data_IF_365672153408
#
_entry.id   IF_365672153408
#
_cell.length_a   1.000
_cell.length_b   1.000
_cell.length_c   1.000
_cell.angle_alpha   90.00
_cell.angle_beta   90.00
_cell.angle_gamma   90.00
#
_symmetry.space_group_name_H-M   'P 1'
#
loop_
_entity.id
_entity.type
_entity.pdbx_description
1 polymer ?
#
# COMPACT_ATOMS: atom_id res chain seq x y z
N UNK A 1 -0.49 -10.00 58.26
CA UNK A 1 -1.64 -9.30 57.24
C UNK A 1 -1.22 -7.48 57.25
N UNK A 2 -0.72 -6.67 56.41
CA UNK A 2 -0.32 -5.58 56.54
C UNK A 2 -0.28 -5.14 55.10
N UNK A 3 -1.38 -4.35 54.66
CA UNK A 3 -1.37 -3.69 53.42
C UNK A 3 -1.24 -2.24 53.73
N UNK A 4 0.51 -2.07 53.28
CA UNK A 4 1.09 -0.26 52.99
C UNK A 4 0.68 -0.32 51.82
N UNK A 5 -0.28 0.86 51.90
CA UNK A 5 -0.93 1.66 50.23
C UNK A 5 0.83 2.67 50.50
N UNK A 6 1.32 2.35 49.26
CA UNK A 6 2.31 3.56 48.44
C UNK A 6 1.42 4.74 48.18
N UNK A 7 0.76 6.03 48.11
CA UNK A 7 0.63 6.86 47.73
C UNK A 7 1.75 7.46 46.67
N UNK A 8 1.26 7.86 45.51
CA UNK A 8 1.99 8.42 44.71
C UNK A 8 2.53 10.22 45.12
N UNK A 9 4.06 9.88 45.25
CA UNK A 9 4.62 10.79 45.31
C UNK A 9 4.47 12.29 43.47
N UNK A 10 3.61 12.25 43.10
CA UNK A 10 3.70 12.72 42.06
C UNK A 10 2.92 13.94 41.82
N UNK A 11 2.15 14.20 42.86
CA UNK A 11 1.41 15.49 42.78
C UNK A 11 1.50 16.95 43.64
N UNK A 12 2.94 16.93 44.50
CA UNK A 12 3.37 18.08 45.28
C UNK A 12 4.25 18.62 44.53
N UNK A 13 5.15 18.24 43.17
CA UNK A 13 6.28 19.05 42.11
C UNK A 13 5.29 19.76 41.44
N UNK A 14 4.13 19.89 41.24
CA UNK A 14 3.30 20.25 40.31
C UNK A 14 2.71 21.27 40.69
N UNK A 15 2.57 21.62 42.08
CA UNK A 15 2.10 22.81 42.47
C UNK A 15 2.94 23.65 43.21
N UNK A 16 4.25 23.07 42.99
CA UNK A 16 5.49 24.13 43.58
C UNK A 16 5.68 25.08 42.18
N UNK A 17 5.65 24.18 41.37
CA UNK A 17 6.53 25.43 39.56
C UNK A 17 5.18 26.41 39.43
N UNK A 18 4.02 26.31 40.17
CA UNK A 18 3.11 27.56 39.47
C UNK A 18 2.61 28.56 41.00
N UNK A 19 3.45 28.70 41.30
CA UNK A 19 3.55 29.83 42.71
C UNK A 19 4.91 30.86 42.24
N UNK A 20 5.29 30.51 41.64
CA UNK A 20 6.80 32.07 41.76
C UNK A 20 6.93 32.41 40.00
N UNK A 21 5.52 32.08 39.04
CA UNK A 21 5.80 32.81 37.92
C UNK A 21 4.71 33.87 37.70
N UNK A 22 4.10 34.08 38.50
CA UNK A 22 3.26 35.22 38.65
C UNK A 22 3.94 36.62 39.17
N UNK A 23 4.67 36.94 39.79
CA UNK A 23 5.88 38.27 40.43
C UNK A 23 6.68 38.82 39.29
N UNK A 24 6.80 38.90 38.42
CA UNK A 24 7.14 39.32 37.13
C UNK A 24 6.73 40.98 36.74
N UNK A 25 7.90 41.98 37.55
CA UNK A 25 7.52 43.37 37.51
C UNK A 25 7.12 44.30 36.59
N UNK A 26 6.32 45.48 36.61
CA UNK A 26 5.76 45.90 35.85
C UNK A 26 6.80 46.54 34.52
N UNK A 27 7.97 45.59 34.16
CA UNK A 27 8.82 46.75 33.31
C UNK A 27 8.51 46.23 31.81
N UNK A 28 8.38 47.54 31.56
CA UNK A 28 7.70 47.66 30.03
C UNK A 28 8.48 47.08 28.97
N UNK A 29 10.06 46.73 29.38
CA UNK A 29 11.26 45.88 28.54
C UNK A 29 10.93 44.60 28.66
N UNK A 30 10.24 43.83 29.80
CA UNK A 30 10.40 42.44 29.84
C UNK A 30 8.96 42.13 28.89
N UNK A 31 7.54 43.24 29.42
CA UNK A 31 6.39 42.78 28.00
C UNK A 31 7.16 42.91 26.74
N UNK A 32 8.06 43.80 26.24
CA UNK A 32 8.41 43.68 24.79
C UNK A 32 9.05 42.64 24.44
N UNK A 33 9.98 41.75 25.21
CA UNK A 33 10.50 40.10 25.05
C UNK A 33 9.54 39.21 24.83
N UNK A 34 8.87 39.04 26.02
CA UNK A 34 7.84 37.96 26.01
C UNK A 34 7.05 38.15 24.93
N UNK A 35 6.56 38.98 23.99
CA UNK A 35 5.50 39.21 22.78
C UNK A 35 6.95 38.45 21.92
N UNK A 36 7.76 39.45 21.87
CA UNK A 36 9.18 38.87 20.65
C UNK A 36 9.38 37.15 20.69
N UNK A 37 9.05 36.25 22.14
CA UNK A 37 9.61 35.05 22.54
C UNK A 37 8.46 34.06 21.91
N UNK A 38 7.23 34.74 22.19
CA UNK A 38 5.92 34.18 21.89
C UNK A 38 5.50 34.31 20.25
N UNK A 39 6.13 35.65 19.73
CA UNK A 39 6.19 35.63 17.82
C UNK A 39 6.78 34.93 17.38
N UNK A 40 8.00 34.63 18.05
CA UNK A 40 8.84 33.79 17.46
C UNK A 40 8.61 32.16 17.67
N UNK A 41 8.02 31.76 18.62
CA UNK A 41 7.29 30.33 18.51
C UNK A 41 6.44 30.21 18.17
N UNK A 42 4.96 31.46 17.94
CA UNK A 42 4.12 31.06 16.88
C UNK A 42 4.87 31.19 15.44
N UNK A 43 5.67 31.66 15.13
CA UNK A 43 6.38 31.49 13.58
C UNK A 43 7.23 30.30 13.28
N UNK A 44 7.39 29.93 14.36
CA UNK A 44 8.56 28.31 14.17
C UNK A 44 7.21 27.01 14.16
N UNK A 45 6.35 27.48 14.88
CA UNK A 45 4.90 26.47 15.16
C UNK A 45 4.47 26.23 13.02
N UNK A 46 4.13 27.64 12.77
CA UNK A 46 3.58 27.70 11.36
C UNK A 46 4.44 27.28 10.53
N UNK A 47 6.10 27.42 10.54
CA UNK A 47 6.87 26.54 9.94
C UNK A 47 7.01 25.46 9.72
N UNK A 48 7.00 24.76 11.30
CA UNK A 48 7.03 23.40 11.11
C UNK A 48 5.87 22.72 10.35
N UNK A 49 4.30 23.31 10.54
CA UNK A 49 3.10 22.78 10.24
C UNK A 49 3.35 23.02 8.54
N UNK A 50 4.08 23.74 7.62
CA UNK A 50 4.16 24.19 6.64
C UNK A 50 4.84 23.04 5.52
N UNK A 51 6.03 22.45 6.35
CA UNK A 51 6.60 21.61 6.22
C UNK A 51 6.31 20.15 6.68
N UNK A 52 5.48 20.34 7.27
CA UNK A 52 4.49 19.08 7.12
C UNK A 52 3.52 18.66 6.00
N UNK A 53 3.11 19.97 5.32
CA UNK A 53 2.09 19.72 4.43
C UNK A 53 2.69 19.17 3.08
N UNK A 54 4.22 19.90 3.00
CA UNK A 54 4.34 19.74 1.83
C UNK A 54 5.11 18.46 1.53
N UNK A 55 5.51 17.73 2.78
CA UNK A 55 5.83 16.32 2.80
C UNK A 55 4.97 15.18 3.07
N UNK A 56 3.70 15.46 3.20
CA UNK A 56 2.73 14.46 2.33
C UNK A 56 3.57 13.54 1.50
N UNK A 57 3.71 12.45 1.77
CA UNK A 57 3.96 11.61 0.51
C UNK A 57 2.54 11.26 -0.52
N UNK A 58 2.98 12.08 -1.21
CA UNK A 58 1.93 12.21 -2.61
C UNK A 58 1.67 10.52 -2.87
N UNK A 59 0.88 10.31 -2.28
CA UNK A 59 0.34 8.30 -3.05
C UNK A 59 0.25 8.57 -4.01
N UNK A 60 1.31 8.26 -4.68
CA UNK A 60 0.93 7.69 -6.06
C UNK A 60 -0.18 7.16 -6.62
N UNK A 61 -0.94 7.92 -7.05
CA UNK A 61 -2.02 7.27 -7.27
C UNK A 61 -2.17 6.47 -8.95
N UNK A 62 -1.67 5.61 -8.24
CA UNK A 62 -1.92 4.05 -9.88
C UNK A 62 -2.63 4.52 -10.98
N UNK A 63 -2.42 5.25 -11.78
CA UNK A 63 -3.53 5.30 -13.02
C UNK A 63 -3.63 4.26 -13.40
N UNK A 64 -5.38 3.71 -13.40
CA UNK A 64 -5.94 2.33 -13.52
C UNK A 64 -5.71 2.30 -14.93
N UNK A 65 -5.67 2.80 -15.80
CA UNK A 65 -5.37 2.62 -16.83
C UNK A 65 -4.26 2.19 -17.68
N UNK A 66 -3.35 2.30 -16.55
CA UNK A 66 -1.86 2.11 -17.32
C UNK A 66 -1.83 0.44 -16.83
N UNK A 67 -2.58 -0.35 -15.89
CA UNK A 67 -2.42 -1.85 -15.86
C UNK A 67 -3.35 -2.65 -16.45
N UNK A 68 -1.92 -3.56 -17.07
CA UNK A 68 -2.61 -4.04 -17.87
C UNK A 68 -3.43 -5.68 -17.48
N UNK A 69 -4.33 -6.00 -17.45
CA UNK A 69 -4.97 -7.56 -17.46
C UNK A 69 -3.96 -8.70 -18.03
N UNK A 70 -3.81 -8.84 -16.68
CA UNK A 70 -3.02 -10.00 -16.54
C UNK A 70 -3.11 -11.52 -16.40
N UNK A 71 -4.86 -11.37 -16.46
CA UNK A 71 -5.54 -12.85 -16.51
C UNK A 71 -5.17 -13.63 -17.74
N UNK A 72 -5.24 -14.88 -17.11
CA UNK A 72 -4.57 -16.24 -17.98
C UNK A 72 -3.03 -16.49 -18.41
N UNK A 73 -2.15 -15.72 -18.01
CA UNK A 73 -0.73 -15.98 -18.04
C UNK A 73 -0.65 -15.29 -16.32
N UNK A 74 -1.12 -14.83 -15.43
CA UNK A 74 -1.17 -14.71 -13.93
C UNK A 74 -1.77 -15.73 -12.90
N UNK A 75 -2.26 -16.89 -12.60
CA UNK A 75 -3.53 -17.66 -12.40
C UNK A 75 -3.57 -17.50 -11.08
N UNK A 76 -4.47 -16.92 -10.15
CA UNK A 76 -4.89 -16.99 -8.82
C UNK A 76 -5.40 -17.92 -8.29
N UNK A 77 -4.62 -18.81 -7.53
CA UNK A 77 -5.09 -20.10 -6.71
C UNK A 77 -6.18 -19.86 -5.47
N UNK A 78 -7.16 -20.03 -5.38
CA UNK A 78 -8.88 -19.96 -4.57
C UNK A 78 -8.43 -21.20 -3.70
N UNK A 79 -8.25 -21.01 -2.46
CA UNK A 79 -8.72 -21.91 -1.16
C UNK A 79 -9.14 -21.61 -0.46
N UNK A 80 -10.50 -22.28 -0.01
CA UNK A 80 -11.25 -22.07 0.97
C UNK A 80 -11.05 -22.47 2.29
N UNK A 81 -10.97 -21.27 3.73
CA UNK A 81 -10.03 -22.16 4.66
C UNK A 81 -11.45 -22.23 5.53
N UNK A 82 -12.67 -21.37 5.54
CA UNK A 82 -14.18 -21.31 6.60
C UNK A 82 -14.75 -20.71 6.32
N UNK A 83 -15.74 -20.76 6.98
CA UNK A 83 -17.01 -20.23 7.07
C UNK A 83 -17.55 -19.89 8.76
N UNK A 84 -17.31 -18.80 9.28
CA UNK A 84 -17.57 -18.05 10.10
C UNK A 84 -19.38 -18.26 10.49
N UNK A 85 -20.59 -19.14 10.68
CA UNK A 85 -21.54 -19.21 10.81
C UNK A 85 -22.32 -18.19 11.58
N UNK A 86 -21.26 -17.29 12.55
CA UNK A 86 -22.49 -16.56 13.39
C UNK A 86 -22.11 -15.08 12.80
N UNK A 87 -21.48 -14.43 11.79
CA UNK A 87 -21.49 -13.58 11.57
C UNK A 87 -21.74 -13.69 9.91
N UNK A 88 -21.81 -14.67 9.44
CA UNK A 88 -21.92 -15.39 7.84
C UNK A 88 -20.87 -15.19 6.83
N UNK A 89 -19.60 -15.08 7.74
CA UNK A 89 -17.99 -14.56 6.78
C UNK A 89 -17.35 -15.72 6.40
N UNK A 90 -17.16 -15.77 4.69
CA UNK A 90 -16.48 -16.65 4.36
C UNK A 90 -15.08 -16.25 3.98
N UNK A 91 -14.20 -16.89 4.54
CA UNK A 91 -12.76 -16.97 4.61
C UNK A 91 -12.10 -18.00 3.17
N UNK A 92 -11.73 -16.84 2.29
CA UNK A 92 -10.56 -17.57 1.23
C UNK A 92 -8.98 -17.21 1.56
N UNK A 93 -7.80 -18.14 0.93
CA UNK A 93 -6.28 -17.64 0.68
C UNK A 93 -6.65 -17.87 -0.67
N UNK A 94 -5.66 -16.54 -1.04
CA UNK A 94 -5.30 -16.81 -2.26
C UNK A 94 -4.01 -16.44 -3.17
N UNK A 95 -3.53 -16.97 -3.52
CA UNK A 95 -2.06 -16.82 -4.16
C UNK A 95 -2.42 -16.30 -5.33
N UNK A 96 -1.26 -16.01 -6.11
CA UNK A 96 -1.11 -15.48 -7.35
C UNK A 96 0.04 -16.33 -7.91
N UNK A 97 -0.33 -16.89 -8.92
CA UNK A 97 1.32 -17.73 -9.71
C UNK A 97 1.46 -16.98 -11.00
N UNK A 98 2.60 -16.56 -11.06
CA UNK A 98 3.26 -15.96 -12.26
C UNK A 98 3.75 -17.30 -13.77
N UNK A 99 2.80 -17.03 -14.30
CA UNK A 99 2.67 -18.29 -15.63
C UNK A 99 3.18 -17.59 -16.92
N UNK A 100 3.64 -16.34 -16.44
CA UNK A 100 4.72 -15.81 -18.01
C UNK A 100 5.55 -15.75 -17.57
N UNK A 101 6.31 -15.56 -19.14
CA UNK A 101 7.79 -14.92 -19.31
C UNK A 101 8.62 -14.60 -18.85
N UNK A 102 7.44 -13.55 -18.16
CA UNK A 102 8.55 -11.73 -17.73
C UNK A 102 8.16 -12.02 -16.27
N UNK A 103 8.97 -10.97 -15.77
CA UNK A 103 8.85 -10.95 -14.33
C UNK A 103 7.92 -9.31 -14.15
N UNK A 104 7.09 -9.54 -12.98
CA UNK A 104 5.99 -8.53 -12.28
C UNK A 104 6.69 -7.55 -11.83
N UNK A 105 6.16 -6.55 -11.92
CA UNK A 105 6.64 -5.36 -10.65
C UNK A 105 5.58 -5.58 -9.57
N UNK A 106 6.62 -5.54 -8.79
CA UNK A 106 5.84 -5.40 -6.86
C UNK A 106 5.66 -4.30 -6.57
N UNK A 107 4.54 -4.29 -6.12
CA UNK A 107 3.88 -3.29 -5.42
C UNK A 107 2.91 -2.30 -6.62
N UNK A 108 2.69 -2.91 -7.71
CA UNK A 108 1.98 -2.74 -8.77
C UNK A 108 0.96 -3.69 -9.37
N UNK A 109 0.78 -4.78 -8.60
CA UNK A 109 0.21 -6.17 -8.70
C UNK A 109 -1.10 -6.08 -7.98
N UNK A 110 -2.48 -6.15 -8.71
CA UNK A 110 -3.54 -5.86 -7.92
C UNK A 110 -4.27 -7.42 -8.27
N UNK A 111 -5.14 -8.11 -7.23
CA UNK A 111 -6.11 -8.89 -7.30
C UNK A 111 -7.29 -8.13 -7.44
N UNK A 112 -8.15 -8.50 -8.36
CA UNK A 112 -9.68 -7.96 -8.67
C UNK A 112 -10.22 -9.06 -8.25
N UNK A 113 -11.50 -8.57 -7.27
CA UNK A 113 -12.65 -9.24 -7.14
C UNK A 113 -13.42 -9.09 -8.13
N UNK A 114 -13.09 -10.23 -9.25
CA UNK A 114 -14.32 -10.29 -10.79
C UNK A 114 -15.14 -10.26 -10.70
N UNK A 115 -15.89 -11.44 -9.90
CA UNK A 115 -17.12 -11.86 -10.00
C UNK A 115 -17.78 -12.81 -8.59
N UNK A 116 -18.82 -12.60 -8.03
CA UNK A 116 -19.03 -14.06 -7.25
C UNK A 116 -20.90 -14.66 -7.36
N UNK A 117 -20.58 -16.00 -7.78
CA UNK A 117 -21.88 -15.91 -8.65
C UNK A 117 -22.81 -16.87 -7.54
N UNK A 118 -23.83 -16.81 -7.30
CA UNK A 118 -25.03 -17.99 -6.94
C UNK A 118 -25.12 -18.80 -7.35
N UNK A 119 -25.74 -20.14 -6.65
CA UNK A 119 -26.21 -21.41 -6.92
C UNK A 119 -27.32 -21.10 -8.65
N UNK A 120 -27.81 -19.87 -8.87
CA UNK A 120 -28.60 -19.69 -10.30
C UNK A 120 -27.71 -19.49 -11.16
N UNK A 121 -26.39 -18.49 -10.86
CA UNK A 121 -25.47 -18.19 -11.75
C UNK A 121 -25.53 -16.75 -12.14
N UNK A 122 -26.65 -15.62 -11.10
CA UNK A 122 -26.56 -14.89 -10.67
C UNK A 122 -25.14 -13.96 -10.10
N UNK A 123 -24.68 -13.22 -10.55
CA UNK A 123 -23.60 -12.19 -9.91
C UNK A 123 -24.08 -11.52 -8.88
N UNK A 124 -23.91 -11.54 -7.81
CA UNK A 124 -23.95 -10.99 -5.74
C UNK A 124 -23.24 -10.37 -5.14
N UNK A 125 -21.97 -10.30 -6.19
CA UNK A 125 -20.97 -9.52 -5.97
C UNK A 125 -21.64 -8.50 -5.11
N UNK A 126 -22.21 -7.42 -5.59
CA UNK A 126 -22.76 -5.81 -5.37
C UNK A 126 -23.29 -6.14 -3.97
N UNK A 127 -23.90 -7.35 -3.58
CA UNK A 127 -24.94 -7.32 -2.29
C UNK A 127 -23.52 -8.14 -1.09
N UNK A 128 -22.65 -8.28 -1.04
CA UNK A 128 -21.63 -8.97 -0.06
C UNK A 128 -20.72 -7.86 0.39
N UNK A 129 -20.66 -7.79 1.54
CA UNK A 129 -19.96 -6.85 1.98
C UNK A 129 -18.20 -7.47 2.06
N UNK A 130 -16.98 -6.70 1.84
CA UNK A 130 -15.79 -7.18 1.39
C UNK A 130 -15.17 -6.42 2.63
N UNK A 131 -14.55 -6.77 3.80
CA UNK A 131 -14.37 -6.09 4.77
C UNK A 131 -13.10 -5.50 4.80
N UNK A 132 -12.21 -6.32 4.42
CA UNK A 132 -10.79 -6.07 4.31
C UNK A 132 -10.02 -6.07 3.27
N UNK A 133 -10.75 -5.22 2.13
CA UNK A 133 -10.58 -4.89 0.31
C UNK A 133 -9.79 -3.96 0.78
N UNK A 134 -8.45 -3.26 -0.20
CA UNK A 134 -7.18 -2.95 0.00
C UNK A 134 -7.74 -1.23 -0.55
N UNK A 135 -8.91 -1.13 -0.92
CA UNK A 135 -9.56 -0.39 -2.32
C UNK A 135 -10.65 -0.96 -3.13
N UNK A 136 -11.33 -0.57 -3.70
CA UNK A 136 -11.90 -0.37 -5.11
C UNK A 136 -11.46 0.08 -7.02
N UNK A 137 -11.19 -0.69 -7.55
CA UNK A 137 -11.00 -0.46 -8.88
C UNK A 137 -12.42 -0.66 -9.83
N UNK A 138 -12.51 0.32 -10.49
CA UNK A 138 -14.18 0.27 -11.69
C UNK A 138 -14.96 -0.15 -10.76
N UNK A 139 -15.85 0.55 -9.60
CA UNK A 139 -16.08 -0.50 -8.76
C UNK A 139 -16.68 -1.69 -7.94
N UNK A 140 -15.32 -2.24 -8.34
CA UNK A 140 -14.99 -3.78 -7.71
C UNK A 140 -14.14 -4.17 -7.06
N UNK A 141 -13.89 -4.63 -5.80
CA UNK A 141 -12.75 -4.79 -4.85
C UNK A 141 -11.51 -5.03 -5.15
N UNK A 142 -10.33 -4.46 -4.74
CA UNK A 142 -9.24 -4.91 -4.58
C UNK A 142 -8.10 -5.60 -3.88
N UNK A 143 -7.56 -5.90 -3.79
CA UNK A 143 -6.26 -6.95 -2.95
C UNK A 143 -4.96 -6.16 -3.43
N UNK A 144 -3.96 -5.77 -3.13
CA UNK A 144 -2.59 -5.62 -2.71
C UNK A 144 -1.97 -6.85 -2.97
N UNK A 145 -1.14 -7.48 -4.51
CA UNK A 145 -0.75 -8.98 -4.34
C UNK A 145 0.59 -9.07 -3.45
N UNK A 146 1.32 -9.50 -2.45
CA UNK A 146 2.48 -9.05 -1.50
C UNK A 146 3.50 -10.17 -1.89
N UNK A 147 4.69 -9.77 -2.19
CA UNK A 147 5.57 -10.08 -3.05
C UNK A 147 6.68 -10.86 -2.20
N UNK A 148 6.81 -10.74 -0.73
CA UNK A 148 7.36 -11.01 0.55
C UNK A 148 8.31 -10.28 0.88
N UNK A 149 8.73 -8.90 -0.03
CA UNK A 149 9.56 -8.05 0.47
C UNK A 149 10.28 -8.21 -1.19
N UNK A 150 10.33 -9.05 -1.99
CA UNK A 150 10.99 -8.66 -3.39
C UNK A 150 10.27 -7.87 -4.23
N UNK A 151 11.20 -7.05 -4.79
CA UNK A 151 10.58 -5.66 -5.76
C UNK A 151 10.07 -6.58 -7.04
N UNK A 152 9.92 -8.15 -7.65
CA UNK A 152 9.75 -8.17 -8.47
C UNK A 152 8.97 -9.90 -8.28
N UNK A 153 8.01 -10.21 -9.06
CA UNK A 153 7.36 -11.55 -8.97
C UNK A 153 8.06 -12.01 -9.98
N UNK A 154 9.27 -13.08 -10.01
CA UNK A 154 9.15 -14.08 -11.06
C UNK A 154 8.47 -14.76 -11.59
N UNK A 155 8.97 -14.81 -12.99
CA UNK A 155 9.02 -16.16 -13.61
C UNK A 155 8.59 -17.28 -13.06
N UNK A 156 7.19 -17.68 -13.08
CA UNK A 156 6.71 -19.17 -12.24
C UNK A 156 6.97 -19.53 -10.78
N UNK A 157 7.10 -17.78 -9.93
CA UNK A 157 7.33 -17.83 -8.41
C UNK A 157 5.41 -17.66 -8.11
N UNK A 158 5.11 -18.42 -7.37
CA UNK A 158 4.00 -17.86 -6.07
C UNK A 158 4.27 -16.38 -5.39
N UNK A 159 2.91 -15.99 -5.01
CA UNK A 159 2.81 -14.65 -3.97
C UNK A 159 3.27 -15.48 -2.65
N UNK A 160 2.37 -14.56 -1.69
CA UNK A 160 2.18 -15.10 -0.13
C UNK A 160 0.70 -14.91 -0.92
N UNK A 161 0.00 -15.48 0.51
CA UNK A 161 -1.38 -15.81 0.52
C UNK A 161 -2.10 -14.10 0.84
N UNK A 162 -3.25 -13.99 0.16
CA UNK A 162 -4.20 -12.97 0.34
C UNK A 162 -5.45 -13.38 1.00
N UNK A 163 -5.42 -13.16 2.58
CA UNK A 163 -7.14 -13.36 2.92
C UNK A 163 -7.86 -12.34 2.42
N UNK A 164 -9.00 -13.23 1.81
CA UNK A 164 -9.88 -12.72 1.23
C UNK A 164 -11.06 -12.90 2.16
N UNK A 165 -12.22 -11.85 2.61
CA UNK A 165 -12.97 -12.15 3.27
C UNK A 165 -14.51 -11.59 2.64
N UNK A 166 -15.47 -12.32 2.65
CA UNK A 166 -16.86 -12.05 2.02
C UNK A 166 -17.96 -12.61 2.77
N UNK A 167 -18.68 -11.34 2.96
CA UNK A 167 -19.49 -11.81 4.10
C UNK A 167 -21.21 -11.38 3.87
N UNK A 168 -21.88 -12.38 3.79
CA UNK A 168 -23.14 -12.01 3.03
C UNK A 168 -24.04 -11.50 3.86
N UNK A 169 -24.90 -10.41 4.46
CA UNK A 169 -25.53 -9.91 5.21
C UNK A 169 -26.80 -10.97 5.46
N UNK A 170 -27.27 -10.78 3.45
CA UNK A 170 -28.98 -11.67 3.42
C UNK A 170 -28.68 -13.27 3.25
N UNK A 171 -27.70 -13.40 3.53
CA UNK A 171 -27.34 -15.39 3.94
C UNK A 171 -27.50 -16.15 2.37
N UNK A 172 -27.25 -15.21 1.34
CA UNK A 172 -27.03 -15.61 -0.06
C UNK A 172 -26.36 -16.75 0.05
N UNK A 173 -26.51 -17.83 -0.83
CA UNK A 173 -25.12 -18.56 -0.54
C UNK A 173 -25.00 -18.49 -2.64
N UNK A 174 -23.80 -18.89 -2.54
CA UNK A 174 -22.38 -18.79 -3.33
C UNK A 174 -21.49 -19.37 -3.70
N UNK A 175 -21.22 -19.64 -4.92
CA UNK A 175 -19.68 -20.20 -5.67
C UNK A 175 -18.34 -19.31 -5.04
N UNK A 176 -17.15 -20.14 -4.88
CA UNK A 176 -16.01 -19.59 -4.60
C UNK A 176 -15.53 -18.44 -5.76
N UNK A 177 -15.21 -17.14 -5.33
CA UNK A 177 -15.05 -15.74 -5.81
C UNK A 177 -14.41 -15.93 -7.34
N UNK A 178 -14.20 -15.65 -8.44
CA UNK A 178 -13.53 -15.05 -9.04
C UNK A 178 -12.41 -14.01 -9.23
N UNK A 179 -11.03 -13.92 -9.67
CA UNK A 179 -10.67 -12.85 -9.52
C UNK A 179 -9.43 -12.59 -11.12
N UNK A 180 -9.68 -11.58 -11.46
CA UNK A 180 -8.74 -10.68 -12.06
C UNK A 180 -7.29 -10.37 -11.88
N UNK A 181 -6.32 -10.50 -12.49
CA UNK A 181 -5.27 -10.10 -11.98
C UNK A 181 -4.55 -8.75 -12.72
N UNK A 182 -4.47 -7.56 -12.10
CA UNK A 182 -4.06 -6.69 -13.06
C UNK A 182 -2.76 -6.20 -12.21
N UNK A 183 -1.60 -5.80 -13.55
CA UNK A 183 -0.69 -5.29 -13.10
C UNK A 183 0.45 -4.97 -14.23
N UNK A 184 1.88 -4.49 -13.55
CA UNK A 184 2.65 -3.80 -14.81
C UNK A 184 3.77 -5.57 -15.14
N UNK A 185 3.53 -5.57 -16.43
CA UNK A 185 4.21 -6.51 -16.87
C UNK A 185 5.51 -6.28 -17.27
N UNK A 186 7.34 -6.72 -16.16
CA UNK A 186 8.85 -6.01 -17.05
C UNK A 186 8.84 -6.47 -18.20
N UNK A 187 9.07 -6.92 -19.61
CA UNK A 187 9.21 -7.31 -20.35
C UNK A 187 11.13 -7.27 -20.35
N UNK A 188 11.33 -8.86 -20.32
CA UNK A 188 12.79 -9.18 -20.39
C UNK A 188 13.52 -8.23 -21.70
N UNK A 189 13.51 -8.20 -22.57
CA UNK A 189 13.78 -6.84 -23.80
C UNK A 189 13.46 -5.21 -23.14
N UNK A 190 12.89 -5.13 -21.89
CA UNK A 190 13.05 -3.63 -21.39
C UNK A 190 14.32 -3.65 -20.29
N UNK A 191 14.78 -4.99 -20.03
CA UNK A 191 15.45 -4.98 -18.79
C UNK A 191 16.89 -5.10 -19.70
N UNK A 192 16.93 -5.34 -20.52
CA UNK A 192 18.53 -5.61 -21.55
C UNK A 192 18.10 -3.80 -22.06
N UNK A 193 17.55 -3.58 -22.61
CA UNK A 193 17.54 -2.24 -23.01
C UNK A 193 18.30 -1.40 -21.86
N UNK A 194 17.71 -1.31 -20.84
CA UNK A 194 17.98 0.19 -19.60
C UNK A 194 19.68 -0.73 -19.28
N UNK A 195 20.00 -1.97 -19.07
CA UNK A 195 21.05 -2.61 -18.92
C UNK A 195 22.26 -2.05 -20.00
N UNK A 196 21.69 -1.90 -21.51
CA UNK A 196 22.66 -1.80 -22.48
C UNK A 196 22.97 -0.29 -22.45
N UNK A 197 21.68 0.78 -21.94
CA UNK A 197 21.65 2.17 -21.65
C UNK A 197 22.73 2.78 -20.55
N UNK A 198 22.27 2.07 -19.27
CA UNK A 198 23.39 2.01 -18.49
C UNK A 198 24.99 1.73 -18.41
N UNK A 199 25.34 0.73 -19.21
CA UNK A 199 26.66 0.30 -19.55
C UNK A 199 27.03 1.41 -20.83
N UNK A 200 26.43 2.31 -21.23
CA UNK A 200 26.78 3.54 -22.75
C UNK A 200 27.02 4.46 -21.72
N UNK A 201 25.88 5.04 -20.88
CA UNK A 201 25.86 5.80 -19.93
C UNK A 201 27.60 5.96 -19.03
N UNK A 202 27.60 4.71 -18.44
CA UNK A 202 29.14 4.64 -17.54
C UNK A 202 30.22 4.21 -18.48
N UNK A 203 30.09 4.24 -19.78
CA UNK A 203 31.39 4.34 -20.82
C UNK A 203 31.74 3.00 -20.84
N UNK A 204 31.34 2.04 -20.67
CA UNK A 204 31.47 0.66 -21.23
C UNK A 204 31.18 0.15 -22.59
N UNK A 205 30.00 0.53 -23.11
CA UNK A 205 29.85 0.55 -24.08
C UNK A 205 29.63 1.62 -24.86
N UNK A 206 30.42 2.12 -26.42
CA UNK A 206 30.13 2.53 -27.43
C UNK A 206 28.45 3.24 -27.53
N UNK A 207 27.91 4.48 -28.32
CA UNK A 207 26.86 4.18 -29.11
C UNK A 207 26.76 3.39 -29.87
N UNK A 208 27.69 3.56 -31.08
CA UNK A 208 27.52 2.65 -32.12
C UNK A 208 27.51 0.66 -31.67
N UNK A 209 28.05 0.56 -30.59
CA UNK A 209 28.27 -0.89 -30.22
C UNK A 209 26.25 -1.12 -29.42
N UNK A 210 26.02 -0.06 -28.69
CA UNK A 210 24.98 -0.01 -27.84
C UNK A 210 23.91 0.01 -28.97
N UNK A 211 23.65 0.09 -30.14
CA UNK A 211 23.00 0.71 -31.52
C UNK A 211 22.49 -0.72 -31.85
N UNK A 212 23.73 -1.58 -32.11
CA UNK A 212 23.84 -2.67 -32.89
C UNK A 212 23.30 -3.55 -31.83
N UNK A 213 23.48 -3.54 -30.48
CA UNK A 213 22.70 -4.72 -29.47
C UNK A 213 21.14 -4.29 -29.32
N UNK A 214 20.92 -3.17 -29.85
CA UNK A 214 19.26 -2.86 -29.49
C UNK A 214 18.39 -3.49 -30.78
N UNK A 215 19.44 -3.60 -31.96
CA UNK A 215 18.52 -4.09 -32.92
C UNK A 215 17.82 -5.55 -33.03
N UNK A 216 18.32 -6.52 -32.43
CA UNK A 216 17.86 -7.54 -32.76
C UNK A 216 16.83 -7.66 -31.18
N UNK A 217 16.34 -6.89 -30.31
CA UNK A 217 15.21 -6.57 -29.39
C UNK A 217 14.08 -6.16 -29.89
N UNK A 218 14.14 -4.94 -30.65
CA UNK A 218 13.34 -4.41 -31.43
C UNK A 218 12.57 -5.51 -32.61
N UNK A 219 13.29 -6.40 -32.83
CA UNK A 219 12.98 -7.28 -34.09
C UNK A 219 11.94 -8.60 -33.32
N UNK A 220 12.18 -8.23 -32.20
CA UNK A 220 11.83 -9.44 -31.22
C UNK A 220 10.03 -9.17 -30.44
N UNK A 221 9.85 -7.55 -30.42
CA UNK A 221 8.79 -6.98 -29.89
C UNK A 221 7.72 -6.83 -30.80
N UNK A 222 8.05 -7.15 -32.15
CA UNK A 222 6.91 -7.10 -33.49
C UNK A 222 6.28 -8.17 -33.63
#
# INVERSE_FOLDING_TARGET
MNSQRRQPLYLDLLLLTHRDAFAFGSDQSARRCWWFIVGLMLLMVFFFSLVLLVTSPQALAVDVDQLEDLTGGVVPVVTFEGHDTFTNEYVYSVKVINQTGDSLVAGMLFLVLSEVLDQSGKDVLWSLEVPNQDGNMGGKPYYMIPTGGLSELQSYQESQPINVRLRSPDYVLFYPPSFQVRGIRRRATQSLETLIQQLMNNGVLSEAEAQQALQPLHRLSQ
#
